data_IF_466929046926
#
_entry.id   IF_466929046926
#
_cell.length_a   1.000
_cell.length_b   1.000
_cell.length_c   1.000
_cell.angle_alpha   90.00
_cell.angle_beta   90.00
_cell.angle_gamma   90.00
#
_symmetry.space_group_name_H-M   'P 1'
#
loop_
_entity.id
_entity.type
_entity.pdbx_description
1 polymer ?
#
# COMPACT_ATOMS: atom_id res chain seq x y z
N UNK A 1 -4.71 -6.96 25.21
CA UNK A 1 -4.91 -6.24 24.11
C UNK A 1 -5.28 -6.66 22.81
N UNK A 2 -6.04 -6.52 22.30
CA UNK A 2 -6.16 -7.07 20.45
C UNK A 2 -6.08 -5.58 19.90
N UNK A 3 -5.05 -5.25 18.94
CA UNK A 3 -4.46 -4.50 17.64
C UNK A 3 -5.26 -4.70 16.68
N UNK A 4 -6.17 -3.97 16.25
CA UNK A 4 -6.62 -4.47 14.73
C UNK A 4 -6.25 -2.75 14.05
N UNK A 5 -5.87 -2.69 12.65
CA UNK A 5 -5.96 -1.51 12.01
C UNK A 5 -6.69 -1.05 11.41
N UNK A 6 -6.47 0.04 10.94
CA UNK A 6 -7.43 0.52 9.92
C UNK A 6 -6.67 0.57 8.13
N UNK A 7 -6.32 -0.57 8.02
CA UNK A 7 -5.12 -0.68 6.76
C UNK A 7 -5.48 -0.01 5.39
N UNK A 8 -6.68 -0.17 5.25
CA UNK A 8 -7.65 0.92 4.16
C UNK A 8 -7.22 2.06 4.10
N UNK A 9 -7.03 3.02 5.18
CA UNK A 9 -6.47 4.03 5.87
C UNK A 9 -5.29 4.88 5.06
N UNK A 10 -4.03 3.90 5.33
CA UNK A 10 -2.50 4.21 4.82
C UNK A 10 -2.93 3.34 3.72
N UNK A 11 -3.48 2.22 3.19
CA UNK A 11 -3.14 2.12 1.73
C UNK A 11 -3.95 3.04 0.62
N UNK A 12 -5.06 3.81 1.24
CA UNK A 12 -5.53 4.57 0.17
C UNK A 12 -4.75 5.88 -0.04
N UNK A 13 -3.55 5.94 0.70
CA UNK A 13 -2.63 7.27 0.74
C UNK A 13 -1.59 6.87 0.01
N UNK A 14 -1.45 5.67 -0.04
CA UNK A 14 -0.04 5.21 -0.97
C UNK A 14 -0.55 4.88 -2.87
N UNK A 15 -2.17 4.29 -3.07
CA UNK A 15 -2.67 4.24 -3.79
C UNK A 15 -2.57 5.78 -4.67
N UNK A 16 -3.43 6.88 -3.54
CA UNK A 16 -3.15 8.38 -3.95
C UNK A 16 -1.91 8.36 -4.83
N UNK A 17 -0.91 8.43 -3.94
CA UNK A 17 0.36 8.33 -4.29
C UNK A 17 0.94 8.13 -5.65
N UNK A 18 0.90 6.90 -5.83
CA UNK A 18 1.03 6.11 -7.23
C UNK A 18 0.30 6.76 -8.25
N UNK A 19 -1.03 7.30 -8.05
CA UNK A 19 -1.96 7.56 -9.15
C UNK A 19 -1.33 9.13 -9.37
N UNK A 20 -0.82 9.94 -8.35
CA UNK A 20 -0.29 11.33 -8.67
C UNK A 20 0.47 10.76 -9.18
N UNK A 21 2.00 10.47 -8.92
CA UNK A 21 3.41 10.25 -9.50
C UNK A 21 2.78 9.79 -10.87
N UNK A 22 2.05 8.52 -11.33
CA UNK A 22 1.52 8.48 -13.02
C UNK A 22 1.44 9.66 -13.70
N UNK A 23 0.62 10.78 -13.08
CA UNK A 23 -0.08 12.10 -13.72
C UNK A 23 1.73 12.85 -13.95
N UNK A 24 2.42 13.05 -12.80
CA UNK A 24 3.22 13.92 -12.95
C UNK A 24 4.74 12.80 -14.20
N UNK A 25 4.43 11.99 -14.24
CA UNK A 25 5.64 11.15 -15.01
C UNK A 25 4.74 11.33 -16.61
N UNK A 26 3.04 11.46 -16.44
CA UNK A 26 2.71 11.82 -17.83
C UNK A 26 2.20 10.40 -18.13
N UNK A 27 2.08 9.69 -17.55
CA UNK A 27 1.13 8.22 -18.39
C UNK A 27 -0.22 8.90 -18.05
N UNK A 28 -1.09 8.42 -19.64
CA UNK A 28 -2.15 8.56 -19.97
C UNK A 28 -3.01 7.85 -19.22
N UNK A 29 -3.12 6.09 -19.56
CA UNK A 29 -3.61 5.54 -18.89
C UNK A 29 -2.87 4.20 -18.10
N UNK A 30 -2.47 4.58 -16.62
CA UNK A 30 -1.76 3.70 -16.22
C UNK A 30 -2.32 2.77 -15.45
N UNK A 31 -1.70 1.29 -15.79
CA UNK A 31 -2.26 -0.03 -15.39
C UNK A 31 -1.71 -0.08 -13.76
N UNK A 32 -2.36 -0.21 -12.53
CA UNK A 32 -1.75 -0.68 -10.90
C UNK A 32 -1.77 -2.26 -10.74
N UNK A 33 -1.23 -2.65 -10.23
CA UNK A 33 -1.23 -4.20 -9.51
C UNK A 33 -1.36 -4.42 -8.22
N UNK A 34 -1.50 -5.42 -7.47
CA UNK A 34 -1.31 -5.47 -6.31
C UNK A 34 -1.20 -7.15 -5.75
N UNK A 35 -0.56 -7.16 -5.16
CA UNK A 35 0.30 -8.06 -4.86
C UNK A 35 -0.09 -8.84 -3.09
N UNK A 36 -1.21 -9.50 -3.06
CA UNK A 36 -1.27 -10.06 -1.70
C UNK A 36 -0.90 -11.40 -1.25
N UNK A 37 -0.55 -11.33 0.08
CA UNK A 37 0.20 -12.66 0.62
C UNK A 37 -0.67 -13.64 0.86
N UNK A 38 -1.23 -13.93 2.01
CA UNK A 38 -2.71 -15.15 1.93
C UNK A 38 -4.08 -13.98 2.06
N UNK A 39 -5.12 -14.02 1.25
CA UNK A 39 -6.27 -13.92 0.87
C UNK A 39 -7.46 -13.87 2.01
N UNK A 40 -7.65 -12.92 2.87
CA UNK A 40 -8.43 -12.59 3.64
C UNK A 40 -8.72 -11.23 4.43
N UNK A 41 -9.69 -11.13 4.99
CA UNK A 41 -10.17 -10.00 5.53
C UNK A 41 -9.14 -8.62 5.37
N UNK A 42 -8.17 -8.96 6.56
CA UNK A 42 -6.82 -7.89 6.46
C UNK A 42 -6.15 -7.58 5.10
N UNK A 43 -6.22 -8.37 3.97
CA UNK A 43 -5.39 -8.09 2.61
C UNK A 43 -6.55 -7.39 2.11
N UNK A 44 -7.97 -7.82 2.11
CA UNK A 44 -8.54 -6.98 1.49
C UNK A 44 -8.74 -5.15 1.82
N UNK A 45 -8.24 -5.04 3.07
CA UNK A 45 -8.10 -3.84 3.57
C UNK A 45 -7.31 -2.80 2.87
N UNK A 46 -6.30 -3.45 3.06
CA UNK A 46 -5.44 -3.15 2.10
C UNK A 46 -4.87 -2.77 0.73
N UNK A 47 -6.02 -3.83 -0.41
CA UNK A 47 -6.24 -3.99 -1.57
C UNK A 47 -7.25 -2.66 -1.68
N UNK A 48 -8.32 -2.54 -0.98
CA UNK A 48 -9.81 -1.51 -1.52
C UNK A 48 -9.29 -0.03 -0.96
N UNK A 49 -8.23 0.23 0.07
CA UNK A 49 -7.70 1.57 0.21
C UNK A 49 -6.67 1.66 -0.88
N UNK A 50 -5.77 0.89 -1.21
CA UNK A 50 -4.95 1.11 -2.45
C UNK A 50 -5.85 1.47 -3.66
N UNK A 51 -6.71 0.60 -3.89
CA UNK A 51 -7.66 0.26 -5.22
C UNK A 51 -8.55 2.21 -5.33
N UNK A 52 -9.02 2.51 -4.01
CA UNK A 52 -10.17 4.03 -4.02
C UNK A 52 -8.69 5.10 -4.14
N UNK A 53 -7.48 4.43 -3.69
CA UNK A 53 -6.58 5.98 -4.05
C UNK A 53 -6.28 6.15 -5.24
N UNK A 54 -6.00 4.94 -6.11
CA UNK A 54 -5.77 5.10 -7.48
C UNK A 54 -6.88 5.79 -8.06
N UNK A 55 -8.25 5.24 -8.02
CA UNK A 55 -9.48 5.38 -8.91
C UNK A 55 -9.64 7.30 -8.28
N UNK A 56 -9.19 7.58 -7.01
CA UNK A 56 -9.94 9.28 -6.78
C UNK A 56 -8.80 9.66 -7.88
N UNK A 57 -8.07 9.64 -8.62
CA UNK A 57 -7.65 10.32 -9.56
C UNK A 57 -7.62 9.70 -10.86
N UNK A 58 -7.48 8.53 -11.06
CA UNK A 58 -8.05 7.47 -12.34
C UNK A 58 -9.20 6.69 -12.21
N UNK A 59 -10.73 7.40 -12.34
CA UNK A 59 -11.54 6.36 -12.14
C UNK A 59 -11.80 4.91 -12.78
N UNK A 60 -11.24 5.20 -14.21
CA UNK A 60 -11.28 3.73 -15.15
C UNK A 60 -9.88 3.25 -14.98
N UNK A 61 -9.05 3.71 -14.21
CA UNK A 61 -7.58 2.90 -14.15
C UNK A 61 -8.07 1.24 -14.34
N UNK A 62 -6.77 0.69 -14.94
CA UNK A 62 -7.35 -0.97 -14.69
C UNK A 62 -5.94 -1.17 -13.45
N UNK A 63 -7.08 -2.10 -12.43
CA UNK A 63 -5.86 -3.24 -11.70
C UNK A 63 -6.84 -4.07 -11.86
N UNK A 64 -5.42 -4.80 -11.26
CA UNK A 64 -5.28 -6.25 -11.58
C UNK A 64 -4.38 -7.19 -9.94
N UNK A 65 -5.04 -7.62 -9.52
CA UNK A 65 -4.50 -8.35 -8.13
C UNK A 65 -4.24 -9.66 -8.66
N UNK A 66 -3.35 -10.12 -7.42
CA UNK A 66 -2.49 -11.67 -7.37
C UNK A 66 -2.29 -11.75 -5.94
N UNK A 67 -2.57 -13.12 -5.26
CA UNK A 67 -2.70 -13.48 -3.97
C UNK A 67 -1.40 -15.16 -4.05
N UNK A 68 -0.40 -14.35 -3.45
CA UNK A 68 0.96 -15.36 -3.54
C UNK A 68 0.37 -16.53 -2.42
N UNK A 69 -0.26 -16.44 -1.82
CA UNK A 69 -1.14 -17.68 -0.57
C UNK A 69 0.56 -17.97 0.28
N UNK A 70 1.57 -16.84 0.59
CA UNK A 70 2.33 -17.57 0.97
C UNK A 70 2.99 -15.87 1.22
N UNK A 71 3.59 -15.63 2.49
CA UNK A 71 4.36 -14.59 3.27
C UNK A 71 5.59 -14.47 2.91
N UNK A 72 6.45 -15.69 3.15
CA UNK A 72 8.11 -15.91 2.62
C UNK A 72 8.73 -15.99 1.32
N UNK A 73 7.99 -16.52 -0.18
CA UNK A 73 8.17 -16.69 -1.17
C UNK A 73 8.71 -15.67 -2.13
N UNK A 74 9.82 -14.76 -2.06
CA UNK A 74 9.85 -13.75 -2.87
C UNK A 74 9.82 -14.04 -4.07
N UNK A 75 10.53 -15.42 -4.61
CA UNK A 75 10.21 -15.63 -5.89
C UNK A 75 8.74 -15.72 -6.72
N UNK A 76 7.62 -15.58 -6.27
CA UNK A 76 6.70 -15.41 -6.38
C UNK A 76 6.05 -14.47 -7.34
N UNK A 77 6.48 -12.99 -5.93
CA UNK A 77 5.89 -11.86 -6.11
C UNK A 77 6.94 -11.54 -7.44
N UNK A 78 7.78 -12.11 -7.02
CA UNK A 78 9.30 -11.63 -8.44
C UNK A 78 8.85 -11.90 -9.97
N UNK A 79 8.12 -12.95 -10.13
CA UNK A 79 7.92 -13.67 -11.00
C UNK A 79 6.55 -13.03 -11.95
N UNK A 80 5.85 -12.31 -11.07
CA UNK A 80 4.73 -12.32 -10.96
C UNK A 80 4.59 -10.80 -11.42
N UNK A 81 5.25 -9.95 -10.60
CA UNK A 81 5.83 -8.39 -10.88
C UNK A 81 6.30 -8.25 -12.14
N UNK A 82 7.52 -8.96 -12.88
CA UNK A 82 8.05 -9.05 -13.78
C UNK A 82 6.99 -9.01 -14.98
N UNK A 83 6.39 -10.31 -15.12
CA UNK A 83 5.21 -10.73 -16.06
C UNK A 83 4.24 -9.00 -16.15
N UNK A 84 3.90 -8.22 -15.21
CA UNK A 84 2.82 -7.08 -14.47
C UNK A 84 3.71 -6.29 -15.42
N UNK A 85 5.50 -5.93 -14.33
CA UNK A 85 5.76 -4.99 -15.45
C UNK A 85 6.19 -4.95 -17.15
N UNK A 86 6.40 -6.11 -17.55
CA UNK A 86 6.49 -6.25 -19.22
C UNK A 86 5.25 -6.47 -19.55
N UNK A 87 4.16 -6.41 -19.13
CA UNK A 87 2.84 -6.32 -19.97
C UNK A 87 2.34 -4.92 -19.30
N UNK A 88 3.30 -3.83 -19.06
CA UNK A 88 3.20 -2.14 -18.83
C UNK A 88 1.88 -1.54 -17.31
N UNK A 89 2.22 -2.91 -16.38
CA UNK A 89 2.28 -2.14 -14.90
C UNK A 89 3.13 -1.40 -14.60
N UNK A 90 2.44 0.05 -14.14
CA UNK A 90 3.55 1.33 -14.27
C UNK A 90 3.96 0.85 -12.58
N UNK A 91 3.04 0.53 -11.39
CA UNK A 91 3.37 0.23 -10.03
C UNK A 91 2.68 -1.14 -9.02
N UNK A 92 3.43 -1.53 -8.78
CA UNK A 92 2.76 -2.53 -8.07
C UNK A 92 2.64 -2.45 -6.25
N UNK A 93 1.92 -2.29 -5.44
CA UNK A 93 1.80 -2.33 -3.96
C UNK A 93 1.92 -3.93 -3.68
N UNK A 94 2.94 -4.72 -2.94
CA UNK A 94 2.91 -5.40 -2.48
C UNK A 94 2.20 -5.78 -0.60
N UNK A 95 1.49 -6.02 -0.37
CA UNK A 95 0.78 -6.25 1.35
C UNK A 95 1.21 -7.76 1.49
N UNK A 96 2.41 -8.27 1.01
CA UNK A 96 2.73 -9.57 1.07
C UNK A 96 3.89 -10.02 1.88
N UNK A 97 4.45 -9.26 3.23
CA UNK A 97 5.55 -9.41 3.90
C UNK A 97 6.79 -9.79 3.25
N UNK A 98 7.46 -10.98 3.65
CA UNK A 98 8.62 -11.48 3.05
C UNK A 98 9.11 -11.30 1.41
N UNK A 99 7.49 -12.05 1.07
CA UNK A 99 6.94 -12.35 -0.46
C UNK A 99 6.97 -11.13 -1.04
N UNK A 100 6.66 -10.04 -0.68
CA UNK A 100 6.45 -8.32 -1.29
C UNK A 100 8.24 -7.75 -1.66
N UNK A 101 9.23 -9.04 -0.42
CA UNK A 101 10.75 -8.19 -1.45
C UNK A 101 11.02 -8.44 -2.99
N UNK A 102 10.08 -9.80 -3.43
CA UNK A 102 10.11 -10.01 -5.15
C UNK A 102 9.73 -9.30 -5.88
N UNK A 103 8.69 -7.98 -5.63
CA UNK A 103 8.58 -6.76 -6.31
C UNK A 103 9.43 -5.92 -6.22
N UNK A 104 9.84 -5.41 -4.89
CA UNK A 104 10.91 -4.67 -4.67
C UNK A 104 12.15 -4.90 -5.56
N UNK A 105 12.50 -6.24 -5.49
CA UNK A 105 13.67 -6.70 -6.72
C UNK A 105 13.34 -6.38 -7.87
N UNK A 106 12.27 -7.22 -8.34
CA UNK A 106 12.10 -6.71 -10.01
C UNK A 106 12.06 -5.26 -10.33
N UNK A 107 11.34 -4.65 -9.45
CA UNK A 107 11.30 -3.00 -9.76
C UNK A 107 13.06 -2.23 -9.69
N UNK A 108 13.76 -2.82 -9.11
CA UNK A 108 14.86 -2.40 -8.79
C UNK A 108 15.77 -2.82 -10.26
N UNK A 109 15.58 -3.57 -10.89
CA UNK A 109 16.38 -4.18 -12.43
C UNK A 109 15.77 -3.63 -13.07
N UNK A 110 14.37 -3.37 -13.50
CA UNK A 110 13.81 -2.22 -14.55
C UNK A 110 14.13 -1.29 -14.00
N UNK A 111 14.31 -0.62 -12.93
CA UNK A 111 14.70 0.82 -12.46
C UNK A 111 15.57 0.92 -13.20
N UNK A 112 17.22 0.36 -12.87
CA UNK A 112 18.56 -0.08 -13.28
C UNK A 112 18.52 0.38 -14.68
N UNK A 113 17.69 -0.46 -15.31
CA UNK A 113 17.22 -0.55 -17.14
C UNK A 113 16.77 0.84 -17.09
N UNK A 114 16.84 1.74 -16.52
CA UNK A 114 16.37 2.90 -17.28
C UNK A 114 14.36 2.74 -17.33
N UNK A 115 13.49 1.38 -17.22
CA UNK A 115 12.16 1.59 -17.23
C UNK A 115 11.49 2.30 -16.10
N UNK A 116 10.60 2.86 -15.95
CA UNK A 116 9.66 3.73 -15.03
C UNK A 116 8.77 3.06 -14.75
N UNK A 117 8.57 2.00 -13.78
CA UNK A 117 8.47 1.10 -12.52
C UNK A 117 8.45 1.57 -11.33
N UNK A 118 7.41 1.22 -10.66
CA UNK A 118 7.72 1.44 -9.22
C UNK A 118 7.08 0.27 -8.49
N UNK A 119 7.71 -0.45 -7.03
CA UNK A 119 7.16 -1.05 -6.39
C UNK A 119 6.52 -0.06 -4.97
N UNK A 120 5.93 -0.71 -3.99
CA UNK A 120 4.94 0.15 -3.39
C UNK A 120 5.24 -0.64 -1.86
N UNK A 121 6.19 -0.36 -0.68
CA UNK A 121 6.25 -1.19 0.52
C UNK A 121 5.38 -0.93 1.22
N UNK A 122 5.60 -2.24 2.10
CA UNK A 122 4.41 -2.46 3.40
C UNK A 122 5.04 -2.56 4.73
N UNK A 123 4.60 -2.30 5.50
CA UNK A 123 4.82 -2.22 7.43
C UNK A 123 5.70 -1.07 7.67
N UNK A 124 6.86 -1.17 7.10
CA UNK A 124 7.89 -0.36 7.36
C UNK A 124 8.01 0.55 6.15
N UNK A 125 9.15 1.33 6.66
CA UNK A 125 9.62 1.97 5.34
C UNK A 125 10.78 1.43 4.94
N UNK A 126 10.60 0.56 3.31
CA UNK A 126 11.29 0.25 2.54
C UNK A 126 12.21 0.68 1.53
N UNK A 127 12.28 2.16 1.83
CA UNK A 127 13.00 2.96 0.86
C UNK A 127 14.99 2.53 0.69
N UNK A 128 14.95 2.20 2.01
CA UNK A 128 16.27 0.91 1.13
C UNK A 128 16.65 -0.07 0.61
N UNK A 129 15.41 -1.01 0.98
CA UNK A 129 15.87 -1.95 0.22
C UNK A 129 15.23 -1.99 -1.56
N UNK A 130 14.69 -0.76 -1.53
CA UNK A 130 14.89 -0.44 -2.79
C UNK A 130 15.90 0.43 -3.68
N UNK A 131 17.00 0.95 -3.07
CA UNK A 131 17.97 1.61 -3.49
C UNK A 131 18.66 0.77 -4.93
N UNK A 132 18.26 1.10 -5.84
CA UNK A 132 19.65 0.81 -7.50
C UNK A 132 20.56 1.34 -7.85
N UNK A 133 20.48 2.95 -7.41
CA UNK A 133 21.80 3.79 -8.27
C UNK A 133 21.79 4.40 -7.27
N UNK A 134 23.10 4.85 -6.21
CA UNK A 134 23.30 5.59 -5.52
C UNK A 134 21.92 6.06 -4.32
N UNK A 135 21.30 7.41 -4.51
CA UNK A 135 19.99 7.37 -3.95
C UNK A 135 18.97 7.44 -4.40
N UNK A 136 19.46 6.90 -5.54
CA UNK A 136 17.76 6.35 -6.67
C UNK A 136 16.85 4.95 -6.00
N UNK A 137 16.40 4.86 -5.78
CA UNK A 137 15.39 4.11 -5.06
C UNK A 137 14.12 3.94 -5.78
N UNK A 138 13.93 2.08 -6.55
CA UNK A 138 12.64 1.35 -7.23
C UNK A 138 11.50 1.84 -6.07
N UNK A 139 11.41 1.60 -4.73
CA UNK A 139 10.49 1.85 -3.44
C UNK A 139 9.65 3.14 -3.88
N UNK A 140 8.87 3.59 -4.56
CA UNK A 140 7.96 5.27 -4.66
C UNK A 140 7.59 5.17 -2.94
N UNK A 141 7.03 4.31 -2.00
CA UNK A 141 6.36 5.11 -1.28
C UNK A 141 5.87 3.92 -0.35
N UNK A 142 6.06 3.38 0.89
CA UNK A 142 5.56 2.47 1.61
C UNK A 142 4.53 2.58 2.59
N UNK A 143 3.04 1.54 2.49
CA UNK A 143 1.94 1.72 3.29
C UNK A 143 2.76 1.09 4.96
N UNK A 144 2.91 2.30 6.00
CA UNK A 144 3.22 1.82 7.20
C UNK A 144 2.13 1.87 8.29
N UNK A 145 2.85 0.38 8.80
CA UNK A 145 2.21 -0.23 9.99
C UNK A 145 2.91 -0.42 11.11
N UNK A 146 2.18 0.90 11.78
CA UNK A 146 3.30 0.75 13.47
C UNK A 146 3.22 -0.33 14.30
N UNK A 147 3.23 -1.53 14.08
CA UNK A 147 2.98 -2.84 14.70
C UNK A 147 3.85 -2.58 16.42
N UNK A 148 5.34 -2.41 15.79
CA UNK A 148 5.93 -1.79 17.15
C UNK A 148 5.22 -0.43 17.89
N UNK A 149 4.55 0.47 17.81
CA UNK A 149 3.40 1.13 18.59
C UNK A 149 2.86 0.54 19.52
N UNK A 150 2.42 -0.67 18.71
CA UNK A 150 1.25 -1.74 19.69
C UNK A 150 2.22 -2.34 20.91
N UNK A 151 3.26 -2.63 20.57
CA UNK A 151 3.55 -3.69 21.02
C UNK A 151 4.45 -2.60 22.22
N UNK A 152 4.71 -1.79 22.19
CA UNK A 152 5.00 -0.94 23.20
C UNK A 152 3.92 -0.49 24.26
N UNK A 153 2.74 0.19 23.72
CA UNK A 153 1.72 0.48 24.08
C UNK A 153 1.44 -0.57 25.42
N UNK A 154 1.40 -2.11 24.94
CA UNK A 154 0.98 -3.31 26.13
C UNK A 154 2.32 -3.32 26.89
N UNK A 155 3.52 -3.02 26.83
CA UNK A 155 4.79 -3.48 27.48
C UNK A 155 4.49 -1.57 28.68
N UNK A 156 3.95 -0.65 28.22
CA UNK A 156 3.95 0.30 29.54
C UNK A 156 2.67 -0.23 30.28
N UNK A 157 1.74 -0.23 29.30
CA UNK A 157 0.43 -0.35 30.63
C UNK A 157 0.27 -1.62 31.31
N UNK A 158 1.67 -2.53 31.35
CA UNK A 158 1.97 -3.41 31.83
C UNK A 158 2.65 -3.04 33.31
N UNK A 159 3.75 -2.64 32.72
CA UNK A 159 4.92 -1.84 33.83
C UNK A 159 4.10 -0.65 34.67
N UNK A 160 3.21 -0.02 33.86
CA UNK A 160 2.26 0.78 35.00
C UNK A 160 1.55 0.38 35.48
N UNK A 161 1.08 -1.40 35.51
CA UNK A 161 0.02 -1.64 36.26
C UNK A 161 -1.23 -1.31 35.69
N UNK A 162 -1.53 -0.81 34.63
CA UNK A 162 -2.47 -0.20 33.86
C UNK A 162 -3.39 -1.19 32.81
N UNK A 163 -2.64 -2.57 32.71
CA UNK A 163 -3.01 -3.13 31.90
C UNK A 163 -4.70 -3.57 31.70
N UNK A 164 -5.55 -3.09 30.49
CA UNK A 164 -6.90 -3.86 30.22
C UNK A 164 -6.82 -4.74 28.87
N UNK A 165 -7.94 -5.61 29.12
CA UNK A 165 -8.26 -6.32 27.82
C UNK A 165 -9.19 -5.38 27.15
N UNK A 166 -9.14 -5.57 25.71
CA UNK A 166 -10.18 -5.07 24.83
C UNK A 166 -9.45 -5.43 23.61
N UNK A 167 -10.16 -4.74 22.60
CA UNK A 167 -10.09 -4.65 20.83
C UNK A 167 -9.48 -3.20 21.11
N UNK A 168 -7.97 -2.81 20.34
CA UNK A 168 -7.33 -1.09 19.78
C UNK A 168 -7.57 -1.15 18.42
N UNK A 169 -8.21 0.01 18.28
CA UNK A 169 -8.07 0.23 17.02
C UNK A 169 -7.05 1.48 16.20
N UNK A 170 -6.42 1.25 15.74
CA UNK A 170 -5.29 2.02 14.89
C UNK A 170 -5.27 2.50 13.57
N UNK A 171 -5.26 3.68 13.43
CA UNK A 171 -6.03 4.13 12.32
C UNK A 171 -4.84 5.59 11.89
N UNK A 172 -4.41 6.49 11.26
CA UNK A 172 -4.07 7.74 10.99
C UNK A 172 -4.08 8.59 12.04
N UNK A 173 -5.11 8.61 12.63
CA UNK A 173 -5.67 9.65 14.01
C UNK A 173 -4.70 9.32 15.16
N UNK A 174 -4.23 7.91 15.06
CA UNK A 174 -3.60 7.56 16.16
C UNK A 174 -1.68 6.97 15.74
N UNK A 175 -1.42 7.41 14.69
CA UNK A 175 -0.63 7.08 13.83
C UNK A 175 -0.62 5.93 13.82
N UNK A 176 -1.39 4.88 13.87
CA UNK A 176 -0.95 3.58 13.91
C UNK A 176 -0.61 2.76 12.39
N UNK A 177 -1.39 3.71 11.36
CA UNK A 177 -0.91 3.80 9.77
C UNK A 177 -0.72 5.01 9.43
N UNK A 178 -0.22 4.94 8.04
CA UNK A 178 0.92 6.47 7.27
C UNK A 178 0.96 5.47 5.98
N UNK A 179 1.92 6.73 5.56
CA UNK A 179 3.08 6.40 4.17
C UNK A 179 4.57 6.66 4.30
N UNK A 180 5.29 6.44 3.59
CA UNK A 180 6.59 7.19 3.64
C UNK A 180 7.00 7.81 2.82
N UNK A 181 7.54 8.97 3.05
CA UNK A 181 7.53 10.05 2.06
C UNK A 181 9.34 10.22 1.91
N UNK A 182 10.22 8.96 2.20
CA UNK A 182 11.22 9.04 1.86
C UNK A 182 12.33 9.35 0.93
N UNK A 183 11.22 8.71 -0.41
CA UNK A 183 11.73 8.37 -1.91
C UNK A 183 11.60 10.08 -2.44
N UNK A 184 12.81 10.65 -2.93
CA UNK A 184 13.04 12.23 -3.22
C UNK A 184 12.56 12.46 -4.76
N UNK A 185 12.15 10.99 -5.47
CA UNK A 185 11.27 11.26 -6.89
C UNK A 185 9.63 11.49 -6.17
N UNK A 186 9.41 11.34 -4.80
CA UNK A 186 8.16 11.56 -4.29
C UNK A 186 8.30 12.98 -4.58
N UNK A 187 7.35 13.84 -5.55
CA UNK A 187 7.38 15.43 -5.35
C UNK A 187 6.84 15.76 -4.14
N UNK A 188 7.09 17.12 -3.69
CA UNK A 188 6.08 18.37 -2.51
C UNK A 188 5.14 18.04 -3.15
N UNK A 189 4.84 17.88 -4.56
CA UNK A 189 3.28 18.36 -4.58
C UNK A 189 2.86 16.91 -4.76
N UNK A 190 3.07 16.13 -4.56
CA UNK A 190 2.29 14.49 -4.55
C UNK A 190 2.18 14.44 -2.99
N UNK A 191 3.03 14.98 -1.87
CA UNK A 191 3.49 14.49 -0.68
C UNK A 191 2.20 15.59 -0.49
N UNK A 192 2.17 16.86 -0.71
CA UNK A 192 1.17 17.72 -0.19
C UNK A 192 -0.37 17.37 -0.36
N UNK A 193 -0.60 17.33 -1.59
CA UNK A 193 -2.15 16.45 -1.98
C UNK A 193 -2.18 15.52 -1.13
N UNK A 194 -1.41 14.52 -0.90
CA UNK A 194 -2.02 13.01 -0.09
C UNK A 194 -1.61 13.68 1.28
N UNK A 195 -0.89 14.62 2.14
CA UNK A 195 -1.74 14.84 3.28
C UNK A 195 -2.61 15.75 3.01
N UNK A 196 -3.45 15.88 2.08
CA UNK A 196 -4.91 16.96 2.30
C UNK A 196 -5.49 15.71 1.90
N UNK A 197 -5.53 14.74 1.56
CA UNK A 197 -6.02 13.31 1.37
C UNK A 197 -6.39 12.62 2.59
N UNK A 198 -5.10 13.20 3.32
CA UNK A 198 -5.21 12.14 4.82
C UNK A 198 -6.61 12.85 5.64
N UNK A 199 -5.93 14.33 5.88
CA UNK A 199 -6.86 15.10 6.34
C UNK A 199 -8.54 14.83 6.15
N UNK A 200 -8.56 14.98 4.90
CA UNK A 200 -9.77 14.83 4.78
C UNK A 200 -10.52 12.95 4.66
N UNK A 201 -9.67 11.95 4.50
CA UNK A 201 -9.98 10.62 5.77
C UNK A 201 -10.29 10.84 6.80
N UNK A 202 -9.56 11.34 7.75
CA UNK A 202 -9.45 11.47 9.50
C UNK A 202 -10.65 12.24 9.52
N UNK A 203 -11.08 13.57 8.87
CA UNK A 203 -12.32 13.83 8.87
C UNK A 203 -13.49 13.29 8.63
N UNK A 204 -13.53 12.36 7.56
CA UNK A 204 -14.52 11.90 7.26
C UNK A 204 -15.40 12.00 5.97
N UNK A 205 -14.66 13.49 5.45
CA UNK A 205 -14.73 13.59 4.37
C UNK A 205 -14.82 12.75 3.09
N UNK A 206 -13.89 11.97 3.18
CA UNK A 206 -14.00 10.56 2.30
C UNK A 206 -14.05 9.81 3.17
N UNK A 207 -14.48 8.68 2.79
CA UNK A 207 -15.39 7.65 2.73
C UNK A 207 -14.69 6.24 2.26
N UNK A 208 -14.04 5.47 3.26
CA UNK A 208 -13.37 4.39 2.24
C UNK A 208 -14.42 3.12 2.97
N UNK A 209 -14.17 2.24 1.95
CA UNK A 209 -15.21 0.77 2.13
C UNK A 209 -14.27 0.06 2.18
N UNK A 210 -13.88 -1.13 3.42
CA UNK A 210 -13.01 -1.97 4.02
C UNK A 210 -13.12 -3.26 3.48
N UNK A 211 -14.44 -3.66 2.77
CA UNK A 211 -14.91 -4.65 1.96
C UNK A 211 -14.49 -4.21 0.68
N UNK A 212 -14.06 -6.00 -0.31
CA UNK A 212 -14.18 -5.42 -1.55
C UNK A 212 -16.13 -5.88 -2.15
N UNK A 213 -16.52 -6.58 -1.36
CA UNK A 213 -18.50 -6.23 -1.75
C UNK A 213 -18.61 -4.97 -1.50
N UNK A 214 -18.20 -4.26 -0.24
CA UNK A 214 -19.09 -2.48 0.03
C UNK A 214 -18.47 -1.67 -1.11
N UNK A 215 -17.39 -2.07 -1.43
CA UNK A 215 -16.21 -1.51 -2.51
C UNK A 215 -16.75 -1.34 -3.93
N UNK A 216 -17.23 -2.44 -3.98
CA UNK A 216 -17.71 -2.82 -5.51
C UNK A 216 -19.28 -2.29 -5.42
N UNK A 217 -20.08 -2.28 -5.01
CA UNK A 217 -21.52 -2.05 -4.25
C UNK A 217 -21.80 -0.48 -4.48
N UNK A 218 -20.35 0.63 -4.31
CA UNK A 218 -20.37 1.57 -4.27
C UNK A 218 -19.68 2.53 -5.84
N UNK A 219 -18.98 1.31 -6.52
CA UNK A 219 -18.12 1.92 -7.44
C UNK A 219 -17.19 2.21 -7.30
N UNK A 220 -16.69 1.87 -6.23
CA UNK A 220 -15.03 2.38 -5.56
C UNK A 220 -14.06 1.44 -5.81
N UNK A 221 -14.14 -0.13 -6.27
CA UNK A 221 -13.33 -0.73 -6.99
C UNK A 221 -13.66 -1.24 -7.85
N UNK A 222 -13.12 -2.17 -9.01
CA UNK A 222 -13.79 -2.86 -10.23
C UNK A 222 -13.45 -4.20 -10.10
N UNK A 223 -14.51 -4.49 -10.57
CA UNK A 223 -15.51 -6.12 -10.84
C UNK A 223 -13.64 -6.82 -11.15
N UNK A 224 -13.94 -8.35 -10.98
CA UNK A 224 -12.95 -8.96 -11.31
C UNK A 224 -11.69 -9.31 -10.22
N UNK A 225 -11.80 -8.22 -8.80
CA UNK A 225 -10.47 -9.23 -8.29
C UNK A 225 -11.06 -9.72 -7.61
N UNK A 226 -9.91 -10.55 -6.97
CA UNK A 226 -9.78 -11.67 -6.16
C UNK A 226 -9.61 -11.38 -4.73
N UNK A 227 -9.41 -10.32 -4.12
CA UNK A 227 -10.14 -10.14 -2.87
C UNK A 227 -11.38 -10.59 -2.26
N UNK A 228 -11.00 -11.41 -0.63
CA UNK A 228 -11.90 -12.03 0.27
C UNK A 228 -11.70 -11.52 0.93
N UNK A 229 -13.63 -10.73 1.71
CA UNK A 229 -13.92 -10.20 2.77
C UNK A 229 -13.71 -11.30 3.94
N UNK A 230 -13.55 -12.18 4.06
CA UNK A 230 -13.23 -13.17 5.08
C UNK A 230 -11.76 -13.75 5.14
#
# INVERSE_FOLDING_TARGET
MEFIYSEEEGSYLVGLAAALQAKEDGIANPRFGFIGGVPGSTITKFEMGYVQGIRSVFPNAQIIDYYANDWGKPELAKAQAKNWFDSGVYAIFSAAGGTGNGTIAQAKEYRAQGKNVWAIGVDSDQYEEGIYSGTKSAVLTSMLKRVENSSLHVLNAVADGTFKGGVIQMGMVDDGVGYSTANPELSKKVIEAVEKAKADVISGKVKLYKTYKDALAAGAAPAGLAALDD
#
